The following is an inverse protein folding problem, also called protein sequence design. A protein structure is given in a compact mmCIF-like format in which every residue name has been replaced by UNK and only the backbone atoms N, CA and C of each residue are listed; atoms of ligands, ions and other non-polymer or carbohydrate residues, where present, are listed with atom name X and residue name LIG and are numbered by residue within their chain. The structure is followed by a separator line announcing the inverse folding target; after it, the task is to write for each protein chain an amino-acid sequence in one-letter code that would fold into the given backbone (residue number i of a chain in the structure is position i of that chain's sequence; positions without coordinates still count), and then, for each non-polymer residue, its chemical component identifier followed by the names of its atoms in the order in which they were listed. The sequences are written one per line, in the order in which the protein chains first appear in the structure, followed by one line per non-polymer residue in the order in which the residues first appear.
data_IF_033619002461
#
_entry.id   IF_033619002461
#
_cell.length_a   1.000
_cell.length_b   1.000
_cell.length_c   1.000
_cell.angle_alpha   90.00
_cell.angle_beta   90.00
_cell.angle_gamma   90.00
#
_symmetry.space_group_name_H-M   'P 1'
#
loop_
_entity.id
_entity.type
_entity.pdbx_description
1 polymer ?
#
# COMPACT_ATOMS: atom_id res chain seq x y z
N UNK A 1 7.32 -13.16 12.50
CA UNK A 1 6.74 -12.89 11.85
C UNK A 1 5.75 -14.08 10.83
N UNK A 2 4.37 -13.82 11.26
CA UNK A 2 3.63 -15.04 10.48
C UNK A 2 3.27 -14.97 9.01
N UNK A 3 3.86 -15.38 7.92
CA UNK A 3 3.53 -15.29 6.28
C UNK A 3 2.29 -16.02 6.41
N UNK A 4 1.01 -15.92 5.55
CA UNK A 4 -0.49 -16.47 5.01
C UNK A 4 -0.16 -16.57 3.46
N UNK A 5 -0.27 -17.19 2.96
CA UNK A 5 -0.48 -17.13 1.47
C UNK A 5 -1.84 -17.88 1.31
N UNK A 6 -2.65 -16.87 1.02
CA UNK A 6 -3.64 -17.40 0.52
C UNK A 6 -4.60 -17.41 -1.11
N UNK A 7 -5.52 -17.92 -1.27
CA UNK A 7 -5.80 -17.67 -2.86
C UNK A 7 -6.19 -16.00 -3.11
N UNK A 8 -6.79 -15.68 -1.85
CA UNK A 8 -7.07 -14.45 -2.00
C UNK A 8 -6.21 -12.74 -2.30
N UNK A 9 -5.51 -13.27 -0.93
CA UNK A 9 -4.25 -12.56 -0.65
C UNK A 9 -3.34 -13.30 0.34
N UNK A 10 -2.26 -12.20 0.36
CA UNK A 10 -0.99 -12.66 0.85
C UNK A 10 -1.33 -11.52 1.96
N UNK A 11 -1.09 -12.25 2.94
CA UNK A 11 -1.50 -11.33 3.96
C UNK A 11 0.01 -11.91 5.84
N UNK A 12 0.23 -10.88 6.24
CA UNK A 12 1.48 -10.97 7.17
C UNK A 12 1.33 -10.59 8.72
N UNK A 13 1.65 -11.18 9.57
CA UNK A 13 1.21 -10.64 10.87
C UNK A 13 3.45 -10.24 11.93
N UNK A 14 2.90 -9.18 12.12
CA UNK A 14 4.19 -8.42 12.60
C UNK A 14 3.59 -7.88 13.99
N UNK A 15 3.77 -8.47 15.39
CA UNK A 15 3.31 -7.93 16.49
C UNK A 15 2.13 -7.29 16.61
N UNK A 16 1.74 -6.53 16.53
CA UNK A 16 -0.21 -6.14 16.78
C UNK A 16 -0.45 -5.70 14.88
N UNK A 17 0.41 -5.34 14.33
CA UNK A 17 0.32 -4.95 12.77
C UNK A 17 -0.16 -6.14 11.57
N UNK A 18 -0.67 -5.79 11.19
CA UNK A 18 -1.82 -7.03 10.07
C UNK A 18 -2.10 -5.92 9.22
N UNK A 19 -1.30 -6.49 7.83
CA UNK A 19 -0.97 -6.26 6.44
C UNK A 19 -1.46 -7.46 5.74
N UNK A 20 -1.67 -6.83 4.54
CA UNK A 20 -2.15 -7.21 3.28
C UNK A 20 -1.96 -7.30 2.34
N UNK A 21 -2.03 -8.08 0.80
CA UNK A 21 -2.32 -8.20 -0.87
C UNK A 21 -3.20 -8.54 -0.89
N UNK A 22 -3.81 -7.90 -1.96
CA UNK A 22 -5.05 -8.87 -2.75
C UNK A 22 -4.02 -9.77 -3.90
N UNK A 23 -4.82 -10.99 -4.24
CA UNK A 23 -4.68 -11.32 -5.60
C UNK A 23 -5.85 -11.10 -6.47
N UNK A 24 -5.66 -11.24 -7.95
CA UNK A 24 -6.34 -11.29 -9.10
C UNK A 24 -7.78 -12.05 -9.05
N UNK A 25 -7.91 -13.26 -7.93
CA UNK A 25 -8.67 -13.88 -7.46
C UNK A 25 -9.97 -13.33 -6.62
N UNK A 26 -9.46 -12.50 -5.92
CA UNK A 26 -10.17 -11.67 -5.04
C UNK A 26 -11.14 -10.75 -6.15
N UNK A 27 -10.51 -10.47 -6.85
CA UNK A 27 -11.14 -9.38 -7.85
C UNK A 27 -12.10 -9.87 -9.02
N UNK A 28 -11.53 -11.08 -9.37
CA UNK A 28 -12.09 -11.79 -10.03
C UNK A 28 -13.50 -12.63 -10.26
N UNK A 29 -13.71 -12.85 -8.60
CA UNK A 29 -14.68 -13.32 -8.14
C UNK A 29 -16.10 -13.27 -8.32
N UNK A 30 -15.81 -11.49 -8.43
CA UNK A 30 -17.13 -11.16 -8.52
C UNK A 30 -17.60 -10.63 -9.78
N UNK A 31 -18.45 -11.46 -10.26
CA UNK A 31 -19.61 -10.97 -11.47
C UNK A 31 -20.26 -9.68 -11.07
N UNK A 32 -19.98 -8.97 -12.10
CA UNK A 32 -20.79 -7.59 -12.13
C UNK A 32 -21.64 -6.69 -11.04
N UNK A 33 -20.98 -6.23 -10.07
CA UNK A 33 -21.53 -6.00 -9.37
C UNK A 33 -22.28 -4.34 -9.55
N UNK A 34 -23.62 -4.35 -10.14
CA UNK A 34 -24.46 -3.73 -10.44
C UNK A 34 -24.49 -2.00 -10.15
N UNK A 35 -24.14 -2.29 -8.76
CA UNK A 35 -24.37 -1.28 -8.02
C UNK A 35 -23.24 -0.78 -6.89
N UNK A 36 -22.31 -0.73 -7.50
CA UNK A 36 -20.51 -0.88 -6.93
C UNK A 36 -20.53 0.96 -6.58
N UNK A 37 -20.23 1.16 -5.38
CA UNK A 37 -20.42 2.24 -4.91
C UNK A 37 -18.93 3.28 -5.67
N UNK A 38 -19.67 4.58 -6.20
CA UNK A 38 -18.08 5.18 -6.22
C UNK A 38 -18.11 5.68 -5.03
N UNK A 39 -16.12 5.96 -5.35
CA UNK A 39 -15.22 6.46 -4.81
C UNK A 39 -14.85 7.70 -5.39
N UNK A 40 -14.94 8.94 -5.39
CA UNK A 40 -14.15 10.12 -5.53
C UNK A 40 -12.97 9.82 -6.02
N UNK A 41 -12.16 9.84 -7.39
CA UNK A 41 -10.62 9.79 -7.56
C UNK A 41 -10.36 8.14 -7.11
N UNK A 42 -10.82 7.72 -7.31
CA UNK A 42 -10.47 6.14 -7.29
C UNK A 42 -11.87 5.41 -8.14
N UNK A 43 -11.02 5.14 -9.44
CA UNK A 43 -11.73 4.06 -10.39
C UNK A 43 -12.44 2.96 -9.91
N UNK A 44 -13.43 2.43 -10.73
CA UNK A 44 -13.70 1.59 -10.59
C UNK A 44 -12.96 0.48 -10.32
N UNK A 45 -12.15 -0.21 -11.22
CA UNK A 45 -11.46 -1.43 -10.65
C UNK A 45 -10.96 -1.17 -9.32
N UNK A 46 -10.47 0.37 -9.18
CA UNK A 46 -9.80 0.20 -7.63
C UNK A 46 -11.10 -0.32 -6.52
N UNK A 47 -11.91 0.68 -6.58
CA UNK A 47 -13.25 0.45 -5.87
C UNK A 47 -13.95 -0.78 -5.77
N UNK A 48 -13.79 -1.69 -6.77
CA UNK A 48 -14.19 -3.37 -7.13
C UNK A 48 -12.89 -4.16 -6.20
N UNK A 49 -11.88 -3.62 -5.77
CA UNK A 49 -10.59 -4.20 -5.20
C UNK A 49 -10.61 -4.66 -4.01
N UNK A 50 -10.90 -3.22 -3.03
CA UNK A 50 -11.65 -2.83 -1.96
C UNK A 50 -13.17 -3.30 -1.63
N UNK A 51 -13.95 -2.98 -2.25
CA UNK A 51 -15.10 -3.76 -1.86
C UNK A 51 -15.09 -5.10 -1.90
N UNK A 52 -14.67 -6.01 -2.67
CA UNK A 52 -14.26 -7.25 -2.42
C UNK A 52 -13.64 -7.62 -0.70
N UNK A 53 -12.20 -7.02 -0.85
CA UNK A 53 -11.46 -7.01 0.37
C UNK A 53 -12.28 -6.70 1.89
N UNK A 54 -13.16 -5.81 1.78
CA UNK A 54 -14.27 -5.44 2.67
C UNK A 54 -15.17 -6.80 3.42
N UNK A 55 -15.58 -7.33 2.12
CA UNK A 55 -16.67 -8.41 1.97
C UNK A 55 -16.08 -9.62 2.92
N UNK A 56 -14.66 -9.70 2.34
CA UNK A 56 -14.36 -10.83 2.54
C UNK A 56 -13.41 -11.28 4.23
N UNK A 57 -12.97 -9.78 4.60
CA UNK A 57 -11.93 -9.20 6.09
C UNK A 57 -13.39 -8.24 6.56
N UNK A 58 -14.34 -8.10 6.81
CA UNK A 58 -14.83 -7.46 7.56
C UNK A 58 -14.63 -7.15 8.82
N UNK A 59 -14.66 -8.40 9.72
CA UNK A 59 -13.79 -7.62 10.71
C UNK A 59 -12.57 -6.60 11.35
N UNK A 60 -11.66 -6.70 10.15
CA UNK A 60 -10.51 -5.61 9.40
C UNK A 60 -10.87 -4.11 9.54
N UNK A 61 -12.08 -4.36 9.49
CA UNK A 61 -12.87 -2.62 9.65
C UNK A 61 -14.06 -1.85 10.23
N UNK A 62 -14.21 -3.18 11.40
CA UNK A 62 -14.63 -2.46 12.45
C UNK A 62 -14.03 -1.18 13.46
N UNK A 63 -14.92 -0.71 13.44
CA UNK A 63 -14.50 0.61 14.37
C UNK A 63 -13.29 1.75 13.63
N UNK A 64 -12.73 1.25 12.09
CA UNK A 64 -12.15 1.55 11.62
C UNK A 64 -12.18 2.37 10.45
N UNK A 65 -11.39 4.03 10.39
CA UNK A 65 -11.27 4.23 8.97
C UNK A 65 -10.71 4.12 8.05
N UNK A 66 -10.76 4.37 6.76
CA UNK A 66 -10.13 3.86 5.53
C UNK A 66 -9.54 5.54 5.12
N UNK A 67 -7.96 5.29 5.11
CA UNK A 67 -7.08 6.22 4.56
C UNK A 67 -6.37 5.93 2.94
N UNK A 68 -6.77 7.09 2.05
CA UNK A 68 -5.91 6.47 0.80
C UNK A 68 -5.39 7.48 0.30
N UNK A 69 -4.51 7.36 -0.70
CA UNK A 69 -3.85 8.55 -1.27
C UNK A 69 -4.65 8.60 -2.78
N UNK A 70 -4.23 9.76 -3.48
CA UNK A 70 -4.67 9.78 -5.26
C UNK A 70 -3.74 8.76 -5.95
N UNK A 71 -2.70 8.89 -5.43
CA UNK A 71 -1.59 8.06 -6.20
C UNK A 71 -1.18 8.88 -7.42
N UNK A 72 -0.60 9.90 -7.18
CA UNK A 72 0.37 10.90 -8.49
C UNK A 72 1.58 10.21 -8.88
N UNK A 73 2.04 9.31 -8.52
CA UNK A 73 3.52 8.85 -8.59
C UNK A 73 4.58 9.76 -8.15
N UNK A 74 3.94 10.77 -7.32
CA UNK A 74 4.69 12.13 -6.53
C UNK A 74 5.50 11.71 -5.85
N UNK A 75 5.92 12.11 -4.82
CA UNK A 75 6.82 12.16 -3.25
C UNK A 75 6.36 12.64 -2.33
N UNK A 76 5.01 12.86 -2.03
CA UNK A 76 4.55 13.68 -0.82
C UNK A 76 3.88 12.86 0.13
N UNK A 77 4.19 12.57 1.14
CA UNK A 77 3.78 11.49 2.56
C UNK A 77 3.44 12.42 3.24
N UNK A 78 1.65 12.04 3.92
CA UNK A 78 1.02 12.90 5.04
C UNK A 78 1.14 11.98 6.12
N UNK A 79 0.79 12.68 7.60
CA UNK A 79 0.61 12.29 8.50
C UNK A 79 -0.91 12.90 8.60
N UNK A 80 -1.93 12.03 8.83
CA UNK A 80 -3.53 12.45 8.93
C UNK A 80 -3.48 13.36 9.59
N UNK A 81 -3.23 13.49 10.99
CA UNK A 81 -3.27 14.28 12.05
C UNK A 81 -2.89 16.14 11.99
N UNK A 82 -2.01 15.92 10.49
CA UNK A 82 -1.60 17.37 9.82
C UNK A 82 -3.01 18.13 9.75
N UNK A 83 -2.66 19.45 10.26
CA UNK A 83 -4.08 20.39 9.81
C UNK A 83 -4.50 21.09 8.49
N UNK A 84 -3.33 20.83 7.79
CA UNK A 84 -3.67 21.43 6.66
C UNK A 84 -3.90 20.36 5.36
N UNK A 85 -4.39 19.30 5.15
CA UNK A 85 -4.33 18.40 4.37
C UNK A 85 -5.45 18.90 3.72
N UNK A 86 -5.55 18.76 2.00
CA UNK A 86 -6.50 18.27 0.97
C UNK A 86 -7.05 17.06 0.80
N UNK A 87 -7.93 16.74 1.75
CA UNK A 87 -8.69 15.56 1.36
C UNK A 87 -10.65 15.56 1.22
N UNK A 88 -10.87 14.12 0.20
CA UNK A 88 -12.25 14.51 -0.21
C UNK A 88 -12.47 13.00 1.26
N UNK A 89 -13.58 13.43 2.24
CA UNK A 89 -14.18 12.30 3.05
C UNK A 89 -15.57 12.51 2.56
N UNK A 90 -15.95 10.79 3.31
CA UNK A 90 -17.45 10.16 3.16
C UNK A 90 -17.51 8.82 3.97
N UNK A 91 -18.38 8.16 3.19
CA UNK A 91 -18.75 6.94 3.78
C UNK A 91 -19.20 6.01 2.73
N UNK A 92 -18.62 4.68 3.30
CA UNK A 92 -18.34 3.55 2.17
C UNK A 92 -19.48 2.75 3.00
N UNK A 93 -20.74 2.28 2.20
CA UNK A 93 -21.73 1.42 2.45
C UNK A 93 -21.51 -0.04 1.36
N UNK A 94 -20.98 -1.36 2.89
CA UNK A 94 -20.83 -2.24 2.28
C UNK A 94 -21.66 -3.31 2.75
N UNK A 95 -22.87 -3.48 2.41
CA UNK A 95 -24.08 -4.86 3.52
C UNK A 95 -23.94 -4.14 4.71
N UNK A 96 -24.19 -4.83 5.84
CA UNK A 96 -24.29 -4.01 7.26
C UNK A 96 -23.11 -2.94 7.42
N UNK A 97 -21.80 -2.85 6.98
CA UNK A 97 -20.50 -1.75 7.14
C UNK A 97 -21.23 -0.81 6.91
N UNK A 98 -21.14 0.16 7.52
CA UNK A 98 -20.75 1.65 7.12
C UNK A 98 -18.95 2.23 7.62
N UNK A 99 -18.07 2.50 6.43
CA UNK A 99 -16.95 2.71 6.79
C UNK A 99 -17.05 3.88 6.19
N UNK A 100 -16.12 5.14 7.15
CA UNK A 100 -15.57 6.04 6.93
C UNK A 100 -14.51 5.73 6.14
N UNK A 101 -13.68 7.23 4.88
CA UNK A 101 -13.05 6.82 4.63
C UNK A 101 -12.55 8.58 4.12
N UNK A 102 -11.73 8.95 3.97
CA UNK A 102 -10.25 9.68 3.44
C UNK A 102 -9.24 9.76 2.04
N UNK A 103 -9.42 10.36 1.08
CA UNK A 103 -8.58 10.22 0.09
C UNK A 103 -7.84 11.88 -0.21
N UNK A 104 -6.53 11.14 0.43
CA UNK A 104 -5.66 12.88 0.67
C UNK A 104 -5.31 13.08 -0.89
N UNK A 105 -5.14 14.32 -0.96
CA UNK A 105 -4.96 14.68 -2.75
C UNK A 105 -3.30 14.69 -3.06
N UNK A 106 -3.10 14.67 -3.98
CA UNK A 106 -1.43 14.74 -4.85
C UNK A 106 -0.26 14.34 -3.38
N UNK A 107 -1.05 13.09 -3.17
CA UNK A 107 -0.11 11.96 -1.91
C UNK A 107 0.22 10.87 -2.60
N UNK A 108 1.10 9.95 -2.16
CA UNK A 108 1.58 8.53 -2.60
C UNK A 108 2.25 7.93 -1.27
N UNK A 109 1.70 8.24 -0.04
CA UNK A 109 2.29 7.59 0.96
C UNK A 109 1.43 7.88 2.13
N UNK A 110 1.25 7.35 3.40
CA UNK A 110 0.43 7.85 4.52
C UNK A 110 1.25 7.24 5.75
N UNK A 111 1.48 8.02 6.50
CA UNK A 111 2.13 6.96 7.52
C UNK A 111 0.91 7.45 9.13
N UNK A 112 1.09 6.91 10.58
CA UNK A 112 0.16 7.25 11.38
C UNK A 112 0.81 6.41 12.51
N UNK A 113 0.22 6.47 13.57
CA UNK A 113 -0.33 5.37 15.17
C UNK A 113 -1.35 5.22 15.11
N UNK A 114 -2.21 5.98 14.97
CA UNK A 114 -3.50 5.61 15.45
C UNK A 114 -4.13 4.15 14.90
N UNK A 115 -4.95 3.22 15.75
CA UNK A 115 -4.95 2.17 15.88
C UNK A 115 -7.04 2.07 15.28
N UNK A 116 -7.31 3.40 15.19
CA UNK A 116 -8.44 3.21 14.18
C UNK A 116 -8.37 3.51 12.91
N UNK A 117 -6.99 3.72 12.17
CA UNK A 117 -6.83 3.80 11.00
C UNK A 117 -6.15 2.87 9.98
N UNK A 118 -6.89 2.54 8.79
CA UNK A 118 -6.35 1.47 7.82
C UNK A 118 -5.74 2.50 6.85
N UNK A 119 -4.73 1.88 6.61
CA UNK A 119 -4.45 2.79 4.91
C UNK A 119 -4.42 1.72 4.01
N UNK A 120 -4.31 2.33 3.18
CA UNK A 120 -4.78 1.33 1.76
C UNK A 120 -4.26 2.34 0.39
N UNK A 121 -3.30 1.36 -0.14
CA UNK A 121 -2.97 1.80 -1.75
C UNK A 121 -3.12 0.99 -2.82
N UNK A 122 -3.24 1.27 -3.83
CA UNK A 122 -3.05 0.91 -5.18
C UNK A 122 -2.53 0.07 -6.32
N UNK A 123 -1.96 -1.05 -6.37
CA UNK A 123 -0.63 -1.01 -7.42
C UNK A 123 -0.83 -2.21 -8.61
N UNK A 124 -0.05 -1.94 -9.61
CA UNK A 124 0.25 -2.99 -10.58
C UNK A 124 1.96 -2.40 -10.93
N UNK A 125 2.34 -3.26 -10.86
CA UNK A 125 3.94 -3.43 -10.95
C UNK A 125 5.02 -2.04 -9.69
N UNK A 126 4.24 -1.25 -9.08
CA UNK A 126 4.82 -0.50 -8.38
C UNK A 126 4.96 -0.91 -7.01
N UNK A 127 5.49 -0.75 -6.12
CA UNK A 127 5.74 -1.39 -4.89
C UNK A 127 5.22 -1.00 -3.75
N UNK A 128 4.22 -1.33 -3.25
CA UNK A 128 3.29 -1.25 -1.86
C UNK A 128 4.59 -1.13 -0.80
N UNK A 129 5.20 -0.15 -0.13
CA UNK A 129 6.16 -0.48 1.28
C UNK A 129 5.15 -0.28 2.38
N UNK A 130 5.37 -1.27 2.81
CA UNK A 130 4.63 -0.99 4.24
C UNK A 130 5.68 -0.98 5.03
N UNK A 131 6.09 -0.28 5.78
CA UNK A 131 6.50 0.75 6.99
C UNK A 131 5.89 0.14 8.52
N UNK A 132 7.00 -0.25 9.44
CA UNK A 132 6.43 -0.55 10.55
C UNK A 132 7.56 -0.24 11.54
N UNK A 133 7.63 1.01 12.57
CA UNK A 133 7.92 1.19 13.65
C UNK A 133 7.29 0.21 14.71
N UNK A 134 7.90 -0.89 15.62
CA UNK A 134 8.08 -1.93 16.81
C UNK A 134 7.92 -1.17 17.68
N UNK A 135 8.52 -0.17 18.34
CA UNK A 135 9.00 0.64 18.85
C UNK A 135 7.76 1.83 19.57
N UNK A 136 7.89 2.50 18.64
CA UNK A 136 6.88 3.54 18.67
C UNK A 136 5.41 3.62 18.21
N UNK A 137 5.40 2.55 17.43
CA UNK A 137 4.58 1.55 16.76
C UNK A 137 3.69 2.83 15.89
N UNK A 138 4.59 3.40 14.53
CA UNK A 138 4.21 4.05 13.35
C UNK A 138 4.18 3.15 12.77
N UNK A 139 2.80 2.87 12.20
CA UNK A 139 3.02 2.10 10.80
C UNK A 139 2.48 3.26 9.81
N UNK A 140 3.06 2.86 8.11
CA UNK A 140 2.84 3.24 6.84
C UNK A 140 2.71 2.48 5.51
N UNK A 141 1.73 2.95 4.99
CA UNK A 141 2.10 1.97 3.54
C UNK A 141 2.00 3.55 1.98
N UNK A 142 3.41 3.25 1.33
CA UNK A 142 3.78 4.01 0.75
C UNK A 142 3.71 3.39 -0.66
N UNK A 143 3.13 4.17 -1.83
CA UNK A 143 3.25 4.22 -3.28
C UNK A 143 4.79 4.52 -3.50
N UNK A 144 5.15 3.42 -3.79
CA UNK A 144 6.98 3.37 -4.55
C UNK A 144 6.56 3.31 -6.02
N UNK A 145 6.84 4.13 -7.00
CA UNK A 145 7.10 3.76 -8.33
C UNK A 145 8.11 4.37 -8.80
N UNK A 146 8.58 4.11 -9.89
CA UNK A 146 10.21 5.05 -10.34
C UNK A 146 10.47 6.50 -10.36
N UNK A 147 9.19 7.09 -10.30
CA UNK A 147 9.11 8.94 -10.58
C UNK A 147 9.28 9.58 -9.29
N UNK A 148 8.14 8.38 -7.78
CA UNK A 148 8.55 8.60 -6.71
C UNK A 148 9.83 8.40 -5.89
N UNK A 149 10.38 7.58 -6.65
CA UNK A 149 12.09 6.88 -6.34
C UNK A 149 12.79 8.63 -6.79
N UNK A 150 12.49 8.58 -7.97
CA UNK A 150 13.54 10.17 -8.26
C UNK A 150 13.13 11.25 -7.70
N UNK A 151 12.07 11.50 -7.21
CA UNK A 151 11.76 12.72 -6.54
C UNK A 151 12.00 12.71 -5.18
N UNK A 152 12.66 11.96 -4.55
CA UNK A 152 12.76 11.55 -3.27
C UNK A 152 11.47 11.09 -2.23
N UNK A 153 10.95 10.10 -2.53
CA UNK A 153 10.16 9.21 -1.43
C UNK A 153 10.34 8.66 -0.87
N UNK A 154 11.45 8.50 -0.51
CA UNK A 154 12.14 7.19 0.48
C UNK A 154 12.79 8.40 1.43
N UNK A 155 13.52 9.91 0.94
CA UNK A 155 13.73 10.98 1.76
C UNK A 155 12.57 11.71 2.55
N UNK A 156 11.57 12.03 1.91
CA UNK A 156 10.38 12.23 2.52
C UNK A 156 9.73 11.27 3.41
N UNK A 157 9.77 9.68 3.51
CA UNK A 157 9.71 8.74 4.44
C UNK A 157 10.59 8.68 5.67
N UNK A 158 11.53 8.90 5.10
CA UNK A 158 12.56 9.50 6.43
C UNK A 158 12.59 10.75 7.50
N UNK A 159 12.11 11.49 6.91
CA UNK A 159 12.32 12.70 7.03
C UNK A 159 10.64 13.08 7.81
N UNK A 160 10.03 12.54 7.30
CA UNK A 160 8.04 11.87 7.96
C UNK A 160 8.70 11.00 9.29
N UNK A 161 9.08 10.04 9.44
CA UNK A 161 9.44 9.56 10.55
C UNK A 161 10.31 9.81 11.84
N UNK A 162 11.19 10.78 11.52
CA UNK A 162 11.79 11.26 12.51
C UNK A 162 11.34 12.73 12.54
N UNK A 163 10.42 13.29 11.91
CA UNK A 163 9.87 14.53 12.40
C UNK A 163 8.60 13.79 13.66
N UNK A 164 8.10 12.84 13.21
CA UNK A 164 7.16 12.13 14.29
C UNK A 164 7.53 11.75 15.46
N UNK A 165 9.07 11.15 15.77
CA UNK A 165 9.42 10.48 16.55
C UNK A 165 9.85 8.69 16.73
N UNK A 166 9.60 8.59 15.29
CA UNK A 166 9.52 6.94 14.54
C UNK A 166 10.99 6.34 14.77
N UNK A 167 11.42 5.50 15.57
CA UNK A 167 12.35 4.40 16.08
C UNK A 167 13.08 3.94 14.40
N UNK A 168 14.06 4.56 13.54
CA UNK A 168 14.46 4.16 12.80
C UNK A 168 15.11 2.86 12.68
N UNK A 169 15.75 2.36 14.39
CA UNK A 169 16.60 1.37 14.22
C UNK A 169 15.53 0.07 15.02
N UNK A 170 14.43 0.67 15.01
CA UNK A 170 13.07 -0.60 14.96
C UNK A 170 12.06 -0.45 14.15
N UNK A 171 13.08 0.00 12.97
CA UNK A 171 11.32 0.17 11.77
C UNK A 171 12.35 -1.07 10.91
N UNK A 172 10.68 -1.77 10.33
CA UNK A 172 10.98 -2.53 9.12
C UNK A 172 10.25 -2.20 8.30
N UNK A 173 10.71 -2.58 6.87
CA UNK A 173 10.41 -1.85 5.98
C UNK A 173 10.10 -3.63 4.72
N UNK A 174 8.62 -3.03 4.48
CA UNK A 174 8.68 -5.05 3.91
C UNK A 174 7.95 -4.04 2.44
N UNK A 175 8.43 -4.59 1.18
CA UNK A 175 8.15 -4.61 0.01
C UNK A 175 7.45 -5.63 -0.19
N UNK A 176 6.01 -5.61 -0.51
CA UNK A 176 5.06 -6.22 -1.46
C UNK A 176 4.84 -6.81 -3.00
N UNK A 177 4.68 -7.28 -3.61
CA UNK A 177 4.48 -7.64 -4.95
C UNK A 177 4.73 -6.80 -5.68
N UNK A 178 5.44 -6.81 -6.40
CA UNK A 178 6.21 -6.11 -7.13
C UNK A 178 6.79 -5.92 -8.79
N UNK A 179 6.99 -5.30 -10.22
CA UNK A 179 7.68 -5.68 -11.17
C UNK A 179 8.95 -5.90 -10.50
N UNK A 180 9.63 -7.11 -11.03
CA UNK A 180 11.36 -7.03 -11.15
C UNK A 180 11.93 -6.58 -11.91
N UNK A 181 13.25 -6.36 -11.84
CA UNK A 181 14.60 -5.66 -12.73
C UNK A 181 13.98 -6.06 -14.09
N UNK A 182 14.01 -7.56 -14.72
CA UNK A 182 14.32 -8.20 -15.35
C UNK A 182 12.83 -8.12 -16.48
N UNK A 183 12.01 -7.88 -15.51
CA UNK A 183 10.87 -7.30 -16.85
C UNK A 183 10.16 -5.64 -16.38
N UNK A 184 11.25 -4.78 -15.79
CA UNK A 184 10.70 -3.21 -15.81
C UNK A 184 12.03 -3.01 -16.96
N UNK A 185 11.57 -2.96 -18.16
CA UNK A 185 12.33 -1.99 -19.26
C UNK A 185 11.96 -0.49 -19.56
N UNK A 186 13.04 0.50 -19.28
CA UNK A 186 12.04 1.76 -19.12
C UNK A 186 13.77 2.59 -20.11
N UNK A 187 12.95 2.85 -21.27
CA UNK A 187 13.99 3.62 -22.64
C UNK A 187 14.62 2.52 -23.02
N UNK A 188 14.58 1.29 -22.73
CA UNK A 188 15.68 0.06 -23.43
C UNK A 188 16.58 -0.61 -22.48
N UNK A 189 16.95 0.23 -21.15
CA UNK A 189 17.54 -0.47 -20.25
C UNK A 189 16.66 -0.88 -18.92
N UNK A 190 16.92 -1.92 -18.24
CA UNK A 190 16.55 -2.62 -16.93
C UNK A 190 16.45 -1.52 -16.02
N UNK A 191 14.98 -1.54 -15.64
CA UNK A 191 15.25 -0.44 -14.22
C UNK A 191 14.81 -1.47 -12.82
N UNK A 192 15.33 -1.20 -11.59
CA UNK A 192 15.20 -2.21 -10.23
C UNK A 192 14.54 -1.00 -9.52
N UNK A 193 13.43 -1.29 -9.36
CA UNK A 193 12.51 -0.09 -8.44
C UNK A 193 12.92 -0.82 -6.46
N UNK A 194 13.40 -2.07 -6.77
CA UNK A 194 13.54 -2.64 -5.47
C UNK A 194 15.41 -2.24 -5.13
N UNK A 195 16.18 -2.60 -6.21
CA UNK A 195 17.98 -2.15 -5.81
C UNK A 195 17.89 -0.23 -5.37
N UNK A 196 16.64 0.45 -6.45
CA UNK A 196 16.75 1.56 -5.90
C UNK A 196 16.50 1.83 -4.50
N UNK A 197 15.09 1.15 -3.91
CA UNK A 197 14.47 1.23 -3.01
C UNK A 197 15.39 1.21 -1.45
N UNK A 198 16.34 0.37 -1.50
CA UNK A 198 17.24 -0.44 -0.50
C UNK A 198 18.52 0.55 -0.71
N UNK A 199 18.97 1.13 -1.95
CA UNK A 199 20.30 1.88 -1.90
C UNK A 199 19.63 3.03 -1.19
N UNK A 200 18.26 3.76 -1.66
CA UNK A 200 17.94 4.75 -0.57
C UNK A 200 17.57 4.69 0.56
N UNK A 201 17.57 3.77 0.98
CA UNK A 201 17.06 3.17 3.03
C UNK A 201 18.29 3.36 3.67
N UNK A 202 19.67 2.32 3.08
CA UNK A 202 20.86 2.37 3.24
C UNK A 202 21.82 3.30 3.55
N UNK A 203 21.27 4.45 2.34
CA UNK A 203 22.06 5.62 2.65
C UNK A 203 21.48 6.47 4.14
N UNK A 204 20.34 6.38 4.70
CA UNK A 204 19.89 6.88 6.00
C UNK A 204 20.26 5.85 6.95
N UNK A 205 20.82 4.47 6.73
CA UNK A 205 21.49 3.80 7.77
C UNK A 205 20.51 2.84 8.40
N UNK A 206 19.37 2.61 7.05
CA UNK A 206 18.58 1.16 7.29
C UNK A 206 19.19 0.30 7.15
N UNK A 207 19.67 -1.06 7.97
CA UNK A 207 20.26 -2.19 7.84
C UNK A 207 19.42 -3.16 6.57
N UNK A 208 20.42 -3.79 6.29
CA UNK A 208 19.76 -4.96 5.14
C UNK A 208 18.36 -6.26 6.28
N UNK A 209 18.42 -6.39 7.17
CA UNK A 209 17.48 -6.99 8.14
C UNK A 209 16.39 -6.27 8.52
N UNK A 210 16.45 -5.20 8.22
CA UNK A 210 15.06 -4.26 8.13
C UNK A 210 14.58 -4.20 6.68
N UNK A 211 14.59 -4.71 5.90
CA UNK A 211 14.08 -5.12 4.74
C UNK A 211 14.03 -5.78 4.58
N UNK A 212 12.36 -6.55 4.30
CA UNK A 212 11.90 -7.86 3.66
C UNK A 212 11.22 -7.27 2.22
N UNK A 213 11.51 -8.17 1.58
CA UNK A 213 10.88 -8.66 0.41
C UNK A 213 9.97 -9.49 0.27
N UNK A 214 8.76 -9.38 -0.75
CA UNK A 214 7.64 -10.40 -0.99
C UNK A 214 8.63 -11.63 -1.61
N UNK A 215 9.43 -11.54 -2.54
CA UNK A 215 10.08 -12.61 -3.32
C UNK A 215 8.82 -12.27 -4.59
N UNK A 216 7.87 -11.88 -4.83
CA UNK A 216 6.68 -11.87 -6.15
C UNK A 216 6.74 -11.05 -6.74
N UNK A 217 7.11 -11.45 -8.44
CA UNK A 217 7.37 -10.14 -9.27
C UNK A 217 5.57 -10.43 -10.15
N UNK A 218 4.84 -9.47 -9.88
CA UNK A 218 3.77 -8.95 -10.67
C UNK A 218 3.37 -9.67 -12.29
N UNK A 219 5.10 -9.45 -12.74
CA UNK A 219 4.75 -9.74 -14.16
C UNK A 219 5.09 -10.80 -14.91
N UNK A 220 5.89 -11.59 -13.62
CA UNK A 220 6.33 -12.90 -13.78
C UNK A 220 4.65 -14.27 -13.18
N UNK A 221 4.21 -13.89 -12.14
CA UNK A 221 3.41 -14.27 -11.50
C UNK A 221 2.00 -13.46 -11.93
N UNK A 222 1.91 -13.08 -13.28
CA UNK A 222 0.59 -12.18 -13.70
C UNK A 222 -0.49 -13.61 -13.56
N UNK A 223 -0.69 -14.73 -13.26
CA UNK A 223 -1.60 -15.41 -13.06
C UNK A 223 -2.53 -15.49 -11.57
N UNK A 224 -1.57 -14.54 -10.28
CA UNK A 224 -1.92 -14.27 -9.44
C UNK A 224 -2.05 -12.75 -8.79
N UNK A 225 -1.35 -12.11 -10.02
CA UNK A 225 -1.46 -10.46 -9.65
C UNK A 225 -1.54 -9.88 -10.52
N UNK A 226 -2.33 -8.86 -10.91
CA UNK A 226 -2.47 -7.58 -11.36
C UNK A 226 -0.94 -7.21 -12.08
N UNK A 227 -0.65 -7.02 -13.34
CA UNK A 227 1.23 -6.10 -14.23
C UNK A 227 0.08 -5.38 -15.05
N UNK A 228 0.49 -3.99 -14.99
CA UNK A 228 0.26 -3.19 -15.99
C UNK A 228 1.27 -3.31 -17.14
N UNK A 229 2.46 -3.27 -16.65
CA UNK A 229 3.62 -3.45 -17.81
C UNK A 229 3.43 -4.77 -18.67
N UNK A 230 2.71 -5.75 -18.57
CA UNK A 230 2.87 -7.02 -19.03
C UNK A 230 0.74 -7.15 -19.64
N UNK A 231 -0.19 -6.11 -19.24
CA UNK A 231 -1.32 -6.56 -19.62
C UNK A 231 -1.79 -5.33 -20.18
N UNK A 232 -1.06 -3.59 -19.66
CA UNK A 232 -2.00 -2.85 -19.94
C UNK A 232 -3.76 -2.82 -18.98
N UNK A 233 -3.62 -3.73 -18.10
CA UNK A 233 -4.55 -3.69 -17.01
C UNK A 233 -5.07 -2.77 -16.30
N UNK A 234 -6.46 -2.11 -16.39
CA UNK A 234 -6.73 -0.74 -15.40
C UNK A 234 -6.85 -1.36 -14.31
N UNK A 235 -6.92 -2.80 -13.86
CA UNK A 235 -7.48 -3.49 -12.22
C UNK A 235 -5.87 -3.26 -11.88
N UNK A 236 -5.97 -3.25 -10.23
CA UNK A 236 -5.26 -3.06 -9.14
C UNK A 236 -5.13 -4.14 -8.32
N UNK A 237 -4.46 -4.11 -7.57
CA UNK A 237 -3.91 -5.09 -6.49
C UNK A 237 -4.27 -3.87 -5.38
N UNK A 238 -5.35 -4.03 -4.51
CA UNK A 238 -5.17 -3.37 -3.07
C UNK A 238 -3.93 -3.88 -2.17
N UNK A 239 -3.22 -3.02 -1.65
CA UNK A 239 -2.39 -3.10 -0.20
C UNK A 239 -2.61 -2.31 1.14
N UNK A 240 -3.33 -2.77 1.95
CA UNK A 240 -3.74 -2.49 3.16
C UNK A 240 -3.12 -2.53 4.54
N UNK A 241 -2.62 -1.65 5.43
CA UNK A 241 -1.86 -1.76 6.92
C UNK A 241 -2.94 -1.09 7.72
N UNK A 242 -3.34 -1.86 9.04
CA UNK A 242 -4.07 -1.79 10.04
C UNK A 242 -2.89 -2.38 11.13
N UNK A 243 -3.58 -1.40 12.38
CA UNK A 243 -3.16 -1.79 13.34
C UNK A 243 -4.20 -2.76 14.26
N UNK A 244 -4.17 -3.96 14.76
CA UNK A 244 -4.59 -4.53 15.77
C UNK A 244 -5.28 -3.71 17.47
N UNK A 245 -6.55 -4.29 17.86
CA UNK A 245 -6.76 -4.05 19.29
C UNK A 245 -5.28 -4.74 20.42
#
# INVERSE_FOLDING_TARGET
MIKYEGKYFISFKIDEFLYFTTTKKLVEQTSVIKDLPSLPLVSKEKTLSLYNFVLKCPDVFIDKSILMCEQIHGNKIINPVQSDLECISGNLKIDSLAIDYKIFLKTDGIISNNKGEIIAVFTADCIPLFVIDRKNKWFGLIHVGRKGLQMGIIENLIGMLNQHGASLNNTIFIAGPHICENCYIVNGEKFSLEKTLISKLKSFGIKQEQFINSEFCTYHHNERFFSYRKNTTPFRLLSVITKTS
#
